data_IF_392319052335
#
_entry.id   IF_392319052335
#
_cell.length_a   1.000
_cell.length_b   1.000
_cell.length_c   1.000
_cell.angle_alpha   90.00
_cell.angle_beta   90.00
_cell.angle_gamma   90.00
#
_symmetry.space_group_name_H-M   'P 1'
#
loop_
_entity.id
_entity.type
_entity.pdbx_description
1 polymer ?
#
# COMPACT_ATOMS: atom_id res chain seq x y z
N UNK A 1 -3.08 -6.94 -4.88
CA UNK A 1 -1.62 -6.94 -6.27
C UNK A 1 -0.79 -5.31 -5.67
N UNK A 2 0.21 -6.31 -5.78
CA UNK A 2 1.41 -5.19 -5.72
C UNK A 2 2.48 -5.12 -6.66
N UNK A 3 2.72 -4.21 -7.21
CA UNK A 3 3.62 -4.78 -8.80
C UNK A 3 3.54 -6.23 -9.77
N UNK A 4 2.41 -6.37 -9.77
CA UNK A 4 2.17 -7.53 -10.34
C UNK A 4 1.32 -8.81 -9.59
N UNK A 5 1.85 -8.76 -8.50
CA UNK A 5 2.02 -9.79 -7.58
C UNK A 5 0.46 -9.67 -6.79
N UNK A 6 -0.29 -10.62 -6.41
CA UNK A 6 -1.55 -11.14 -5.56
C UNK A 6 -0.85 -11.53 -4.45
N UNK A 7 -1.34 -10.72 -3.10
CA UNK A 7 -0.62 -11.42 -1.80
C UNK A 7 -1.69 -11.33 -1.11
N UNK A 8 -1.92 -12.08 -0.37
CA UNK A 8 -3.27 -12.01 1.54
C UNK A 8 -2.41 -11.15 1.97
N UNK A 9 -3.05 -10.11 2.80
CA UNK A 9 -2.90 -9.87 3.81
C UNK A 9 -3.75 -9.48 5.26
N UNK A 10 -3.20 -9.44 6.37
CA UNK A 10 -4.60 -9.32 7.53
C UNK A 10 -4.36 -8.67 8.42
N UNK A 11 -5.11 -8.24 9.39
CA UNK A 11 -4.54 -6.81 10.26
C UNK A 11 -3.39 -7.76 11.25
N UNK A 12 -2.54 -6.45 11.21
CA UNK A 12 -0.78 -7.00 11.75
C UNK A 12 -0.12 -6.86 10.76
N UNK A 13 -0.31 -6.92 9.33
CA UNK A 13 0.90 -6.96 8.81
C UNK A 13 1.40 -5.40 7.68
N UNK A 14 2.55 -5.78 7.74
CA UNK A 14 3.42 -4.13 7.04
C UNK A 14 3.38 -4.63 5.88
N UNK A 15 3.08 -3.55 4.88
CA UNK A 15 3.38 -3.27 3.31
C UNK A 15 4.41 -1.91 3.02
N UNK A 16 5.44 -1.86 2.88
CA UNK A 16 6.23 -1.26 1.93
C UNK A 16 6.17 -0.62 0.28
N UNK A 17 6.22 0.44 0.05
CA UNK A 17 5.97 0.67 -1.23
C UNK A 17 6.86 1.71 -1.54
N UNK A 18 8.11 0.79 -2.52
CA UNK A 18 8.89 2.13 -3.33
C UNK A 18 7.79 2.86 -4.70
N UNK A 19 8.64 4.28 -4.58
CA UNK A 19 7.77 4.95 -5.50
C UNK A 19 7.44 4.09 -6.74
N UNK A 20 6.13 4.50 -7.11
CA UNK A 20 5.44 4.09 -8.33
C UNK A 20 5.19 2.23 -8.32
N UNK A 21 5.07 1.95 -7.49
CA UNK A 21 4.80 0.44 -7.03
C UNK A 21 3.10 0.43 -7.50
N UNK A 22 2.72 -0.24 -8.87
CA UNK A 22 1.53 -0.21 -8.81
C UNK A 22 0.57 -1.10 -7.56
N UNK A 23 -0.26 -0.14 -7.29
CA UNK A 23 -1.32 -1.07 -6.30
C UNK A 23 -3.16 -1.51 -6.78
N UNK A 24 -3.31 -2.45 -5.90
CA UNK A 24 -4.74 -2.87 -6.50
C UNK A 24 -4.99 -3.65 -5.01
N UNK A 25 -6.60 -3.19 -4.39
CA UNK A 25 -7.25 -3.82 -3.39
C UNK A 25 -8.48 -4.74 -3.99
N UNK A 26 -8.46 -5.95 -3.46
CA UNK A 26 -9.50 -6.77 -3.82
C UNK A 26 -9.72 -6.89 -1.66
N UNK A 27 -10.89 -6.36 -1.37
CA UNK A 27 -11.66 -7.05 0.18
C UNK A 27 -12.58 -8.03 -0.16
N UNK A 28 -12.64 -9.24 0.06
CA UNK A 28 -13.51 -10.32 -0.08
C UNK A 28 -14.00 -10.54 0.98
N UNK A 29 -13.09 -10.19 2.44
CA UNK A 29 -13.83 -10.68 3.77
C UNK A 29 -14.75 -10.39 4.18
N UNK A 30 -15.25 -10.96 5.19
CA UNK A 30 -17.11 -10.50 5.67
C UNK A 30 -16.90 -9.46 6.62
N UNK A 31 -15.89 -8.59 7.00
CA UNK A 31 -15.51 -7.36 7.87
C UNK A 31 -14.76 -6.52 6.33
N UNK A 32 -14.75 -5.17 7.51
CA UNK A 32 -14.34 -3.86 6.66
C UNK A 32 -12.71 -4.44 7.02
N UNK A 33 -11.92 -3.94 5.40
CA UNK A 33 -10.71 -4.00 5.51
C UNK A 33 -9.85 -2.60 5.62
N UNK A 34 -9.15 -2.22 6.56
CA UNK A 34 -9.35 -0.67 6.94
C UNK A 34 -7.41 -1.16 7.00
N UNK A 35 -6.68 0.05 6.84
CA UNK A 35 -4.86 0.18 6.97
C UNK A 35 -4.72 1.16 7.40
N UNK A 36 -3.24 1.77 7.99
CA UNK A 36 -3.04 3.05 8.79
C UNK A 36 -2.24 3.30 6.71
N UNK A 37 -2.21 4.41 6.30
CA UNK A 37 -1.03 5.07 5.41
C UNK A 37 -0.60 6.39 6.04
N UNK A 38 0.78 5.69 5.79
CA UNK A 38 2.11 7.11 6.10
C UNK A 38 2.79 7.58 4.68
N UNK A 39 2.28 9.01 4.36
CA UNK A 39 3.04 9.61 3.02
C UNK A 39 3.78 10.90 3.16
N UNK A 40 4.57 11.05 2.56
CA UNK A 40 5.25 12.22 2.29
C UNK A 40 4.19 13.55 1.68
N UNK A 41 4.09 14.33 2.41
CA UNK A 41 3.50 15.41 1.18
C UNK A 41 3.63 16.76 1.04
N UNK A 42 3.35 17.55 -0.17
CA UNK A 42 3.77 18.84 -0.03
C UNK A 42 5.24 19.50 0.56
N UNK A 43 6.08 19.00 -0.42
CA UNK A 43 7.52 19.33 -0.33
C UNK A 43 7.85 19.42 -1.76
N UNK A 44 9.40 19.89 -2.52
CA UNK A 44 9.75 19.71 -3.38
C UNK A 44 10.47 18.38 -3.35
N UNK A 45 10.75 18.18 -4.94
CA UNK A 45 11.53 16.57 -4.74
C UNK A 45 13.09 17.16 -4.72
N UNK A 46 13.63 16.05 -4.10
CA UNK A 46 15.47 16.10 -3.64
C UNK A 46 15.74 16.05 -5.19
N UNK A 47 16.86 17.19 -5.43
CA UNK A 47 17.81 16.75 -6.63
C UNK A 47 19.35 16.85 -5.97
N UNK A 48 19.87 16.19 -6.52
CA UNK A 48 21.65 16.03 -6.02
C UNK A 48 22.49 15.99 -7.38
#
# INVERSE_FOLDING_TARGET
LLNNDWVEVEAGDFMWLRAFCPQACYAGGPGQFRYLLYKDMNRQIRLT
#
